data_IF_215926225508
#
_entry.id   IF_215926225508
#
_cell.length_a   1.000
_cell.length_b   1.000
_cell.length_c   1.000
_cell.angle_alpha   90.00
_cell.angle_beta   90.00
_cell.angle_gamma   90.00
#
_symmetry.space_group_name_H-M   'P 1'
#
loop_
_entity.id
_entity.type
_entity.pdbx_description
1 polymer ?
#
# COMPACT_ATOMS: atom_id res chain seq x y z
N UNK A 1 -16.45 0.31 13.30
CA UNK A 1 -18.57 -0.57 13.00
C UNK A 1 -18.92 -0.85 11.70
N UNK A 2 -19.33 -1.96 11.01
CA UNK A 2 -19.91 -1.86 9.71
C UNK A 2 -21.03 -1.41 9.39
N UNK A 3 -21.60 -0.51 8.94
CA UNK A 3 -22.12 0.29 8.25
C UNK A 3 -23.82 -1.14 7.79
N UNK A 4 -24.58 -0.39 8.61
CA UNK A 4 -25.78 -1.19 8.32
C UNK A 4 -26.18 -1.17 6.56
N UNK A 5 -26.21 -2.11 6.18
CA UNK A 5 -27.15 -2.09 4.57
C UNK A 5 -28.04 -0.99 4.12
N UNK A 6 -28.61 -0.49 5.09
CA UNK A 6 -29.39 0.57 5.30
C UNK A 6 -28.68 1.94 5.21
N UNK A 7 -27.73 2.68 5.62
CA UNK A 7 -26.96 3.59 5.45
C UNK A 7 -26.07 3.71 4.59
N UNK A 8 -25.80 2.03 3.76
CA UNK A 8 -25.01 2.37 2.95
C UNK A 8 -26.13 3.04 1.18
N UNK A 9 -26.94 1.91 1.61
CA UNK A 9 -28.16 2.37 0.85
C UNK A 9 -28.51 4.13 0.62
N UNK A 10 -28.88 4.50 1.79
CA UNK A 10 -29.03 6.12 2.49
C UNK A 10 -27.86 6.95 1.53
N UNK A 11 -26.60 6.29 1.65
CA UNK A 11 -25.17 6.99 1.40
C UNK A 11 -25.26 7.02 -0.52
N UNK A 12 -25.45 5.56 -0.79
CA UNK A 12 -25.59 5.49 -2.56
C UNK A 12 -26.70 6.60 -2.73
N UNK A 13 -28.20 6.70 -2.06
CA UNK A 13 -29.10 7.44 -2.75
C UNK A 13 -28.52 8.96 -2.71
N UNK A 14 -28.36 9.31 -1.39
CA UNK A 14 -27.68 11.07 -1.30
C UNK A 14 -26.89 11.20 -2.81
N UNK A 15 -26.08 10.26 -3.51
CA UNK A 15 -25.28 9.96 -4.60
C UNK A 15 -25.52 10.19 -5.82
N UNK A 16 -26.96 9.99 -5.49
CA UNK A 16 -27.85 9.58 -6.98
C UNK A 16 -27.79 8.38 -7.65
N UNK A 17 -27.28 7.58 -7.05
CA UNK A 17 -26.97 6.24 -7.44
C UNK A 17 -28.06 5.16 -7.57
N UNK A 18 -29.20 5.54 -7.76
CA UNK A 18 -30.45 4.98 -7.74
C UNK A 18 -30.48 3.16 -7.82
N UNK A 19 -30.12 3.09 -9.08
CA UNK A 19 -29.59 1.56 -9.42
C UNK A 19 -28.92 0.99 -8.65
N UNK A 20 -27.99 1.60 -7.64
CA UNK A 20 -27.07 0.61 -7.01
C UNK A 20 -27.78 0.38 -5.77
N UNK A 21 -28.95 1.53 -4.79
CA UNK A 21 -29.34 1.16 -4.26
C UNK A 21 -30.39 0.18 -4.38
N UNK A 22 -31.11 -0.21 -5.70
CA UNK A 22 -32.12 -0.86 -6.00
C UNK A 22 -31.26 -2.45 -5.88
N UNK A 23 -30.18 -2.58 -6.44
CA UNK A 23 -29.60 -3.60 -6.15
C UNK A 23 -29.23 -4.17 -5.29
N UNK A 24 -29.11 -3.37 -3.70
CA UNK A 24 -28.60 -3.66 -2.26
C UNK A 24 -29.38 -3.56 -1.91
N UNK A 25 -30.64 -3.24 -2.00
CA UNK A 25 -32.15 -3.33 -0.94
C UNK A 25 -32.83 -4.53 -1.38
N UNK A 26 -32.96 -4.62 -2.53
CA UNK A 26 -33.93 -5.73 -3.48
C UNK A 26 -33.72 -7.17 -2.84
N UNK A 27 -32.67 -7.94 -2.55
CA UNK A 27 -32.26 -8.67 -1.94
C UNK A 27 -32.50 -9.02 -0.70
N UNK A 28 -32.74 -7.72 0.13
CA UNK A 28 -32.83 -7.84 1.55
C UNK A 28 -34.41 -7.75 2.10
N UNK A 29 -35.43 -7.86 1.12
CA UNK A 29 -36.61 -7.24 1.20
C UNK A 29 -37.59 -8.25 2.22
N UNK A 30 -37.03 -9.68 2.71
CA UNK A 30 -37.94 -10.53 3.32
C UNK A 30 -37.42 -9.90 4.51
N UNK A 31 -35.96 -9.67 5.02
CA UNK A 31 -35.27 -9.33 6.43
C UNK A 31 -35.85 -7.81 7.08
N UNK A 32 -36.41 -6.85 6.27
CA UNK A 32 -36.69 -5.64 6.40
C UNK A 32 -38.05 -5.23 5.88
N UNK A 33 -39.19 -6.05 6.48
CA UNK A 33 -40.49 -6.20 6.18
C UNK A 33 -41.13 -5.44 6.39
N UNK A 34 -40.74 -5.07 8.17
CA UNK A 34 -41.52 -4.06 8.78
C UNK A 34 -40.72 -2.89 8.68
N UNK A 35 -39.75 -2.77 8.08
CA UNK A 35 -38.78 -1.10 8.06
C UNK A 35 -39.61 -0.33 7.42
N UNK A 36 -39.78 1.17 7.61
CA UNK A 36 -40.55 1.85 6.67
C UNK A 36 -39.90 2.52 5.93
N UNK A 37 -38.10 2.35 6.36
CA UNK A 37 -37.35 3.27 5.60
C UNK A 37 -37.01 2.74 5.05
N UNK A 38 -36.68 1.54 4.84
CA UNK A 38 -36.27 0.63 3.34
C UNK A 38 -37.37 0.64 2.79
N UNK A 39 -38.54 0.15 3.05
CA UNK A 39 -39.33 0.27 1.98
C UNK A 39 -39.70 2.19 1.33
N UNK A 40 -39.80 2.64 1.90
CA UNK A 40 -39.33 4.54 1.49
C UNK A 40 -38.66 4.35 0.61
N UNK A 41 -36.85 4.25 1.01
CA UNK A 41 -35.58 4.80 0.26
C UNK A 41 -35.65 3.22 -1.15
N UNK A 42 -36.27 2.26 -1.18
CA UNK A 42 -36.38 1.41 -2.27
C UNK A 42 -37.46 1.96 -2.77
N UNK A 43 -38.75 2.10 -2.71
CA UNK A 43 -39.50 2.85 -3.37
C UNK A 43 -39.37 3.83 -3.75
N UNK A 44 -38.36 4.95 -3.32
CA UNK A 44 -37.95 6.42 -4.07
C UNK A 44 -37.24 6.28 -5.41
N UNK A 45 -36.10 4.74 -4.81
CA UNK A 45 -34.98 4.68 -5.81
C UNK A 45 -35.88 4.21 -7.23
N UNK A 46 -36.58 3.44 -6.89
CA UNK A 46 -37.51 2.55 -7.98
C UNK A 46 -38.31 4.13 -8.91
N UNK A 47 -38.57 4.96 -8.35
CA UNK A 47 -39.39 5.81 -8.86
C UNK A 47 -38.41 7.21 -9.58
N UNK A 48 -37.16 7.43 -8.97
CA UNK A 48 -35.81 7.90 -9.81
C UNK A 48 -35.66 7.26 -11.05
N UNK A 49 -35.65 6.03 -10.83
CA UNK A 49 -34.98 4.91 -12.13
C UNK A 49 -36.05 4.90 -12.86
N UNK A 50 -37.21 5.68 -12.33
CA UNK A 50 -38.34 5.53 -13.42
C UNK A 50 -39.18 3.83 -13.78
N UNK A 51 -39.09 3.06 -12.51
CA UNK A 51 -39.38 1.76 -12.49
C UNK A 51 -40.80 2.10 -11.88
N UNK A 52 -42.07 2.02 -12.42
CA UNK A 52 -43.54 2.43 -11.61
C UNK A 52 -43.74 1.44 -11.18
N UNK A 53 -43.72 0.27 -11.48
CA UNK A 53 -44.34 -1.08 -10.75
C UNK A 53 -43.92 -1.04 -9.61
N UNK A 54 -42.48 -0.76 -9.51
CA UNK A 54 -41.65 -1.21 -8.20
C UNK A 54 -41.82 -0.56 -6.97
N UNK A 55 -41.52 1.01 -7.77
CA UNK A 55 -42.20 2.23 -6.71
C UNK A 55 -43.30 2.07 -6.47
N UNK A 56 -44.70 1.79 -7.10
CA UNK A 56 -45.74 1.68 -6.46
C UNK A 56 -45.90 0.83 -5.33
N UNK A 57 -45.22 -0.63 -5.58
CA UNK A 57 -45.72 -1.89 -4.58
C UNK A 57 -44.71 -0.91 -3.75
N UNK A 58 -43.34 -0.82 -3.48
CA UNK A 58 -42.47 -0.47 -2.07
C UNK A 58 -43.07 0.92 -1.09
N UNK A 59 -43.62 1.80 -2.13
CA UNK A 59 -44.23 3.08 -1.24
C UNK A 59 -45.58 2.55 -0.78
N UNK A 60 -46.24 1.74 -1.64
CA UNK A 60 -47.32 1.18 -1.09
C UNK A 60 -47.00 0.73 0.44
N UNK A 61 -46.35 -0.80 0.49
CA UNK A 61 -45.55 -1.11 2.02
C UNK A 61 -45.29 0.04 2.78
N UNK A 62 -44.54 1.41 2.76
CA UNK A 62 -44.12 2.03 3.21
C UNK A 62 -45.59 2.69 3.72
N UNK A 63 -46.49 2.67 3.23
CA UNK A 63 -47.41 3.48 3.43
C UNK A 63 -48.30 2.16 4.83
N UNK A 64 -48.22 1.28 4.18
CA UNK A 64 -49.05 0.44 5.31
C UNK A 64 -48.16 0.33 6.67
N UNK A 65 -46.91 0.97 6.86
CA UNK A 65 -46.56 1.04 8.16
C UNK A 65 -46.35 2.46 8.69
N UNK A 66 -46.34 3.31 7.85
CA UNK A 66 -46.48 4.93 8.11
C UNK A 66 -47.47 5.76 7.71
N UNK A 67 -48.40 6.08 7.80
CA UNK A 67 -49.59 6.40 6.52
C UNK A 67 -49.09 7.59 6.62
N UNK A 68 -48.87 8.13 7.28
CA UNK A 68 -48.97 10.32 7.46
C UNK A 68 -47.26 10.46 6.87
N UNK A 69 -46.54 10.20 6.65
CA UNK A 69 -45.15 10.57 6.51
C UNK A 69 -45.01 11.75 5.04
N UNK A 70 -44.32 12.84 5.83
CA UNK A 70 -44.66 14.04 4.57
C UNK A 70 -43.92 13.85 3.33
N UNK A 71 -42.83 13.17 3.44
CA UNK A 71 -41.69 12.24 2.13
C UNK A 71 -42.85 11.72 1.41
N UNK A 72 -43.07 10.21 2.18
CA UNK A 72 -43.81 9.57 1.29
C UNK A 72 -44.93 10.23 0.65
N UNK A 73 -45.82 11.10 1.59
CA UNK A 73 -46.98 11.78 0.92
C UNK A 73 -46.31 12.17 -0.45
N UNK A 74 -45.10 13.08 -0.09
CA UNK A 74 -44.73 13.50 -2.03
C UNK A 74 -44.15 12.97 -2.75
N UNK A 75 -43.74 11.84 -2.46
CA UNK A 75 -43.69 11.07 -3.61
C UNK A 75 -45.16 10.03 -4.32
N UNK A 76 -45.90 9.40 -3.36
CA UNK A 76 -47.17 9.48 -3.85
C UNK A 76 -48.24 10.23 -4.95
N UNK A 77 -47.68 12.43 -4.41
CA UNK A 77 -48.20 12.86 -5.09
C UNK A 77 -47.61 13.08 -6.45
N UNK A 78 -46.47 12.59 -6.46
CA UNK A 78 -45.27 13.19 -7.83
C UNK A 78 -45.48 11.43 -8.40
N UNK A 79 -45.51 10.55 -7.87
CA UNK A 79 -46.23 9.07 -8.75
C UNK A 79 -47.88 9.38 -9.42
N UNK A 80 -49.13 9.89 -8.71
CA UNK A 80 -49.84 10.13 -9.49
C UNK A 80 -50.20 11.39 -10.42
N UNK A 81 -48.78 12.37 -10.04
CA UNK A 81 -48.82 12.94 -11.12
C UNK A 81 -48.14 12.39 -12.73
N UNK A 82 -46.86 11.65 -12.67
CA UNK A 82 -46.07 10.96 -13.45
C UNK A 82 -47.80 9.81 -14.13
N UNK A 83 -48.65 9.42 -13.64
CA UNK A 83 -49.55 8.77 -14.27
C UNK A 83 -51.17 9.80 -14.53
N UNK A 84 -50.62 11.24 -14.32
CA UNK A 84 -51.42 12.30 -14.74
C UNK A 84 -52.88 12.22 -14.05
N UNK A 85 -53.09 11.88 -12.62
CA UNK A 85 -54.38 11.69 -11.82
C UNK A 85 -53.95 12.92 -11.02
N UNK A 86 -54.06 14.27 -11.18
CA UNK A 86 -53.61 15.60 -10.96
C UNK A 86 -54.39 15.48 -9.89
N UNK A 87 -56.20 15.14 -8.88
CA UNK A 87 -56.56 15.28 -7.76
C UNK A 87 -56.25 14.64 -7.23
N UNK A 88 -55.70 13.56 -7.11
CA UNK A 88 -54.50 12.90 -5.95
C UNK A 88 -53.65 13.49 -5.60
N UNK A 89 -52.85 13.72 -6.46
CA UNK A 89 -51.79 15.08 -6.72
C UNK A 89 -52.01 15.80 -5.35
N UNK A 90 -52.73 16.73 -5.59
CA UNK A 90 -53.70 17.78 -5.12
C UNK A 90 -53.47 17.33 -3.88
N UNK A 91 -54.60 16.22 -3.86
CA UNK A 91 -55.06 15.98 -2.53
C UNK A 91 -54.10 15.89 -1.54
N UNK A 92 -52.44 14.81 -1.55
CA UNK A 92 -51.63 14.46 -1.23
C UNK A 92 -50.73 15.83 -0.87
N UNK A 93 -50.33 16.90 -2.02
CA UNK A 93 -49.83 18.01 -1.38
C UNK A 93 -50.42 18.72 -0.12
N UNK A 94 -51.70 18.69 -0.52
CA UNK A 94 -52.40 19.57 0.40
C UNK A 94 -52.22 19.05 2.28
N UNK A 95 -52.30 17.84 1.89
CA UNK A 95 -52.32 17.19 3.22
C UNK A 95 -50.93 17.34 4.32
N UNK A 96 -49.90 17.32 3.01
CA UNK A 96 -48.81 17.64 3.47
C UNK A 96 -48.52 19.10 4.26
N UNK A 97 -48.91 19.98 3.43
CA UNK A 97 -49.34 21.45 3.54
C UNK A 97 -49.79 21.73 5.49
N UNK A 98 -50.57 20.47 5.00
CA UNK A 98 -51.55 20.57 6.52
C UNK A 98 -51.02 21.17 7.94
N UNK A 99 -49.87 20.00 7.74
CA UNK A 99 -49.17 19.07 8.74
C UNK A 99 -48.12 20.46 8.52
N UNK A 100 -47.30 20.81 7.73
CA UNK A 100 -46.11 21.64 7.87
C UNK A 100 -46.06 22.44 6.44
N UNK A 101 -47.16 23.82 6.89
CA UNK A 101 -47.05 24.46 5.73
C UNK A 101 -45.98 25.47 4.89
N UNK A 102 -44.51 24.87 5.81
CA UNK A 102 -43.53 25.64 5.08
C UNK A 102 -42.54 24.77 4.44
N UNK A 103 -43.79 23.12 4.12
CA UNK A 103 -42.75 22.08 2.99
C UNK A 103 -42.52 22.87 1.61
N UNK A 104 -41.53 23.11 1.69
CA UNK A 104 -40.86 24.05 -0.06
C UNK A 104 -41.10 22.81 -0.85
N UNK A 105 -41.10 21.17 -0.59
CA UNK A 105 -41.32 20.32 -1.67
C UNK A 105 -42.59 20.45 -2.66
N UNK A 106 -43.62 20.35 -1.40
CA UNK A 106 -45.29 20.41 -1.55
C UNK A 106 -45.79 22.11 -2.02
N UNK A 107 -45.16 22.90 -1.50
CA UNK A 107 -45.47 23.72 -1.96
C UNK A 107 -44.80 24.16 -3.63
N UNK A 108 -43.67 23.62 -3.86
CA UNK A 108 -43.32 23.51 -5.47
C UNK A 108 -44.55 22.51 -5.93
N UNK A 109 -44.47 21.40 -5.70
CA UNK A 109 -45.51 20.90 -6.42
C UNK A 109 -47.35 21.17 -6.85
N UNK A 110 -47.75 22.12 -5.97
CA UNK A 110 -48.90 22.77 -5.77
C UNK A 110 -48.48 23.94 -6.79
N UNK A 111 -47.44 24.88 -6.92
CA UNK A 111 -46.84 25.65 -7.85
C UNK A 111 -46.82 25.22 -9.39
N UNK A 112 -46.74 23.87 -9.44
CA UNK A 112 -46.06 23.02 -10.83
C UNK A 112 -47.33 22.68 -11.14
N UNK A 113 -48.58 22.00 -10.58
CA UNK A 113 -49.89 21.86 -10.76
C UNK A 113 -50.66 22.86 -11.27
N UNK A 114 -50.39 24.77 -10.69
CA UNK A 114 -51.16 25.52 -11.21
C UNK A 114 -50.71 26.02 -12.23
N UNK A 115 -49.50 26.17 -12.26
CA UNK A 115 -48.59 26.42 -13.53
C UNK A 115 -49.01 25.66 -15.38
N UNK A 116 -49.29 24.34 -15.06
CA UNK A 116 -49.53 23.06 -16.29
C UNK A 116 -51.08 22.46 -15.61
N UNK A 117 -51.65 23.11 -16.10
CA UNK A 117 -53.74 22.79 -15.38
C UNK A 117 -54.17 22.06 -16.60
N UNK A 118 -53.57 22.40 -17.74
CA UNK A 118 -54.27 21.43 -18.75
C UNK A 118 -53.74 20.25 -19.34
N UNK A 119 -54.30 18.97 -19.73
CA UNK A 119 -54.01 17.80 -19.99
C UNK A 119 -52.58 17.83 -21.01
N UNK A 120 -52.29 19.11 -21.96
CA UNK A 120 -51.32 18.78 -23.17
C UNK A 120 -50.34 19.65 -22.19
N UNK A 121 -50.15 20.83 -21.70
CA UNK A 121 -49.20 21.39 -20.95
C UNK A 121 -48.14 20.61 -19.72
N UNK A 122 -49.04 19.68 -19.49
CA UNK A 122 -49.18 18.49 -17.90
C UNK A 122 -48.38 17.49 -18.59
N UNK A 123 -48.78 16.80 -20.03
CA UNK A 123 -48.17 15.57 -20.72
C UNK A 123 -46.95 16.44 -20.73
N UNK A 124 -46.52 17.76 -21.37
CA UNK A 124 -45.37 18.79 -21.85
C UNK A 124 -44.37 18.20 -20.87
N UNK A 125 -45.12 18.82 -19.73
CA UNK A 125 -44.09 18.86 -18.41
C UNK A 125 -43.33 17.62 -17.71
N UNK A 126 -44.56 16.45 -18.20
CA UNK A 126 -44.08 14.77 -17.48
C UNK A 126 -42.65 14.60 -18.89
N UNK A 127 -43.06 14.62 -19.85
CA UNK A 127 -42.48 14.44 -21.09
C UNK A 127 -40.81 15.06 -20.76
N UNK A 128 -41.26 16.18 -20.57
CA UNK A 128 -39.70 17.23 -20.84
C UNK A 128 -38.29 16.61 -19.69
N UNK A 129 -39.00 16.05 -18.40
CA UNK A 129 -38.21 15.10 -17.33
C UNK A 129 -38.61 16.18 -16.36
N UNK A 130 -38.81 17.61 -16.45
CA UNK A 130 -38.74 18.38 -15.10
C UNK A 130 -39.67 18.06 -14.09
N UNK A 131 -40.22 16.62 -14.21
CA UNK A 131 -41.09 15.94 -13.23
C UNK A 131 -40.33 15.71 -11.77
N UNK A 132 -38.93 15.25 -12.43
CA UNK A 132 -37.81 14.38 -11.26
C UNK A 132 -37.62 15.82 -10.24
N UNK A 133 -37.93 17.09 -10.65
CA UNK A 133 -37.56 17.63 -9.31
C UNK A 133 -38.99 17.94 -8.28
N UNK A 134 -39.73 17.05 -8.29
CA UNK A 134 -40.52 17.02 -7.77
C UNK A 134 -40.59 16.20 -6.77
N UNK A 135 -39.49 14.90 -6.74
CA UNK A 135 -39.24 13.62 -6.13
C UNK A 135 -38.58 13.80 -5.05
N UNK A 136 -38.58 13.44 -3.60
CA UNK A 136 -38.36 13.67 -2.24
C UNK A 136 -37.00 13.27 -2.51
N UNK A 137 -36.08 13.76 -2.11
CA UNK A 137 -34.79 13.59 -1.75
C UNK A 137 -33.79 13.82 -0.76
N UNK A 138 -34.38 12.74 0.51
CA UNK A 138 -34.41 12.68 1.44
C UNK A 138 -32.80 12.80 2.11
N UNK A 139 -32.25 13.55 2.83
CA UNK A 139 -30.65 12.86 2.94
C UNK A 139 -29.34 13.66 1.99
N UNK A 140 -30.00 14.40 1.02
CA UNK A 140 -29.30 14.52 -0.34
C UNK A 140 -28.22 16.01 0.61
N UNK A 141 -29.14 16.87 1.18
CA UNK A 141 -28.90 18.23 1.80
C UNK A 141 -28.03 17.61 3.18
N UNK A 142 -27.82 16.64 3.94
CA UNK A 142 -26.92 16.34 5.00
C UNK A 142 -25.98 15.90 4.45
N UNK A 143 -25.59 15.07 3.59
CA UNK A 143 -24.83 14.42 2.60
C UNK A 143 -24.10 15.65 2.27
N UNK A 144 -24.52 16.54 1.57
CA UNK A 144 -23.60 17.77 0.55
C UNK A 144 -22.80 18.17 1.79
N UNK A 145 -23.96 18.87 2.76
CA UNK A 145 -22.90 19.38 3.95
C UNK A 145 -21.71 18.97 4.32
N UNK A 146 -22.59 17.48 4.71
CA UNK A 146 -20.68 16.53 5.44
C UNK A 146 -19.78 16.69 4.19
N UNK A 147 -20.18 16.52 3.31
CA UNK A 147 -19.42 16.36 2.01
C UNK A 147 -18.58 17.74 2.19
N UNK A 148 -19.12 19.03 2.16
CA UNK A 148 -18.42 20.61 2.09
C UNK A 148 -17.47 20.73 3.27
N UNK A 149 -18.06 20.50 4.61
CA UNK A 149 -17.78 20.00 5.62
C UNK A 149 -15.90 19.42 5.64
N UNK A 150 -16.15 18.28 5.15
CA UNK A 150 -15.15 17.60 4.71
C UNK A 150 -13.85 18.09 3.95
N UNK A 151 -14.10 18.44 2.74
CA UNK A 151 -13.83 18.90 2.07
C UNK A 151 -12.79 20.50 2.39
N UNK A 152 -13.35 21.15 3.06
CA UNK A 152 -13.52 22.45 3.32
C UNK A 152 -11.83 22.19 4.71
N UNK A 153 -12.49 21.51 5.69
CA UNK A 153 -11.18 20.70 6.60
C UNK A 153 -9.90 20.21 5.77
N UNK A 154 -10.14 19.05 4.80
CA UNK A 154 -8.92 18.63 3.79
C UNK A 154 -8.08 20.15 3.05
N UNK A 155 -9.10 21.17 3.13
CA UNK A 155 -8.33 22.32 2.53
C UNK A 155 -7.41 22.62 3.25
N UNK A 156 -7.94 23.46 4.34
CA UNK A 156 -7.27 24.11 5.26
C UNK A 156 -6.34 23.33 5.83
N UNK A 157 -6.26 22.31 5.39
CA UNK A 157 -5.21 20.97 6.51
C UNK A 157 -3.81 21.21 5.12
N UNK A 158 -4.60 20.89 3.49
CA UNK A 158 -3.67 21.47 3.04
C UNK A 158 -2.71 22.55 2.91
N UNK A 159 -4.06 23.88 3.28
CA UNK A 159 -2.80 25.22 2.99
C UNK A 159 -2.39 25.56 4.29
N UNK A 160 -2.47 24.78 5.37
CA UNK A 160 -1.48 24.52 6.78
C UNK A 160 0.34 23.97 6.17
N UNK A 161 -0.36 22.86 5.66
CA UNK A 161 0.92 22.10 5.21
C UNK A 161 1.73 22.93 4.08
N UNK A 162 0.94 23.52 3.18
CA UNK A 162 1.74 24.24 1.88
C UNK A 162 2.44 25.34 2.23
N UNK A 163 1.80 25.75 3.43
CA UNK A 163 2.06 27.49 4.29
C UNK A 163 3.57 26.60 5.11
N UNK A 164 3.50 25.64 5.94
CA UNK A 164 4.63 25.29 6.37
C UNK A 164 6.07 24.65 5.87
N UNK A 165 5.55 24.27 4.10
CA UNK A 165 6.68 23.65 3.30
C UNK A 165 7.11 25.04 2.92
N UNK A 166 6.36 26.14 2.13
CA UNK A 166 6.54 27.45 1.83
C UNK A 166 8.13 28.01 2.44
N UNK A 167 7.04 27.92 4.10
CA UNK A 167 8.40 29.22 5.03
C UNK A 167 9.51 27.90 5.13
N UNK A 168 9.79 26.61 5.22
CA UNK A 168 10.85 26.02 5.20
C UNK A 168 11.61 25.78 4.05
N UNK A 169 11.27 25.54 2.88
CA UNK A 169 11.83 26.65 1.70
C UNK A 169 12.89 27.79 1.33
N UNK A 170 11.73 28.76 1.79
CA UNK A 170 12.62 30.05 2.41
C UNK A 170 13.70 30.26 2.82
N UNK A 171 13.82 29.46 4.27
CA UNK A 171 14.82 29.24 4.87
C UNK A 171 15.93 28.44 4.28
N UNK A 172 15.68 27.16 3.96
CA UNK A 172 16.44 26.33 3.04
C UNK A 172 17.46 27.13 2.07
N UNK A 173 16.48 28.41 1.17
CA UNK A 173 17.64 28.99 -0.04
C UNK A 173 18.06 29.73 0.54
N UNK A 174 18.33 30.76 2.16
CA UNK A 174 19.19 31.14 2.32
C UNK A 174 20.16 30.80 3.16
N UNK A 175 20.70 29.75 3.39
CA UNK A 175 21.08 29.20 4.42
C UNK A 175 21.70 27.79 3.74
N UNK A 176 23.12 27.98 3.25
CA UNK A 176 23.40 27.17 2.30
C UNK A 176 23.60 25.59 3.50
N UNK A 177 22.75 25.33 3.97
CA UNK A 177 23.03 23.90 4.60
C UNK A 177 22.49 22.67 4.03
N UNK A 178 22.34 22.44 2.86
CA UNK A 178 22.75 21.33 2.21
C UNK A 178 24.04 20.52 2.87
N UNK A 179 24.44 20.04 4.41
CA UNK A 179 25.22 19.33 5.06
C UNK A 179 24.38 18.77 5.85
N UNK A 180 24.43 17.56 5.74
CA UNK A 180 24.07 17.05 7.34
C UNK A 180 22.41 16.14 7.45
N UNK A 181 21.59 15.38 7.05
CA UNK A 181 21.09 14.47 7.38
C UNK A 181 21.85 14.16 8.96
N UNK A 182 20.67 14.70 9.87
CA UNK A 182 20.98 13.76 11.42
C UNK A 182 21.98 12.85 11.62
N UNK A 183 23.48 13.10 12.18
CA UNK A 183 24.39 11.68 12.63
C UNK A 183 23.78 11.39 13.36
N UNK A 184 23.32 10.38 13.44
CA UNK A 184 23.76 9.50 14.10
C UNK A 184 25.04 8.61 14.47
N UNK A 185 25.38 9.31 15.08
CA UNK A 185 27.00 9.24 15.12
C UNK A 185 27.28 7.71 15.68
N UNK A 186 28.56 7.05 14.52
CA UNK A 186 28.70 5.75 14.56
C UNK A 186 29.92 5.95 16.28
N UNK A 187 30.15 5.42 16.35
CA UNK A 187 31.01 4.77 17.38
C UNK A 187 32.71 5.45 17.29
N UNK A 188 32.70 6.34 18.11
CA UNK A 188 33.83 7.02 18.04
C UNK A 188 34.97 6.66 18.18
N UNK A 189 35.92 6.11 16.79
CA UNK A 189 36.70 5.59 16.12
C UNK A 189 38.13 6.19 16.30
N UNK A 190 38.10 7.64 16.74
CA UNK A 190 39.42 8.83 16.94
C UNK A 190 40.45 8.20 17.07
N UNK A 191 40.82 6.58 17.90
CA UNK A 191 42.06 5.89 18.37
C UNK A 191 42.38 5.18 17.17
N UNK A 192 41.68 5.17 15.79
CA UNK A 192 41.85 4.55 14.77
C UNK A 192 43.05 5.54 13.69
N UNK A 193 42.74 6.59 13.75
CA UNK A 193 43.52 8.11 13.32
C UNK A 193 45.18 7.36 12.93
N UNK A 194 45.52 7.83 11.73
CA UNK A 194 46.94 7.27 11.71
C UNK A 194 48.06 8.75 12.52
N UNK A 195 49.01 7.76 13.04
CA UNK A 195 50.22 8.68 13.61
C UNK A 195 51.01 9.63 12.56
N UNK A 196 51.43 10.25 13.11
CA UNK A 196 52.42 11.47 12.38
C UNK A 196 53.53 10.55 11.14
N UNK A 197 53.93 9.55 12.45
CA UNK A 197 54.97 8.47 11.58
C UNK A 197 53.82 7.62 10.19
N UNK A 198 52.82 7.07 10.42
CA UNK A 198 52.28 6.29 9.78
C UNK A 198 51.73 7.11 8.23
N UNK A 199 51.90 8.83 8.42
CA UNK A 199 51.64 9.46 7.88
C UNK A 199 53.13 9.83 6.87
N UNK A 200 54.12 9.84 7.55
CA UNK A 200 55.21 9.83 6.43
C UNK A 200 55.91 8.55 6.12
N UNK A 201 55.55 7.24 6.90
CA UNK A 201 55.91 6.54 6.33
C UNK A 201 54.71 5.05 6.01
N UNK A 202 54.27 5.45 5.14
CA UNK A 202 52.73 4.91 4.69
C UNK A 202 53.16 3.52 3.83
N UNK A 203 53.98 3.40 2.74
CA UNK A 203 54.47 2.53 1.85
C UNK A 203 55.49 1.26 2.74
N UNK A 204 55.22 0.34 2.29
CA UNK A 204 56.67 -1.01 2.44
C UNK A 204 57.36 -0.90 1.26
N UNK A 205 58.61 -0.78 0.96
CA UNK A 205 59.72 -1.24 0.16
C UNK A 205 60.23 -2.17 -0.53
N UNK A 206 59.35 -3.61 -0.13
CA UNK A 206 60.05 -4.61 -0.63
C UNK A 206 58.62 -5.75 -0.34
N UNK A 207 58.18 -6.47 -1.40
CA UNK A 207 57.01 -7.53 -1.06
C UNK A 207 56.34 -7.69 -2.78
N UNK A 208 55.82 -8.78 -2.68
CA UNK A 208 54.79 -8.87 -4.14
C UNK A 208 53.34 -8.20 -3.58
N UNK A 209 53.26 -7.43 -4.15
CA UNK A 209 51.92 -6.60 -3.98
C UNK A 209 50.81 -6.73 -5.37
N UNK A 210 49.44 -7.03 -4.97
CA UNK A 210 48.30 -6.58 -5.94
C UNK A 210 48.20 -5.92 -6.81
N UNK A 211 48.32 -4.72 -5.67
CA UNK A 211 48.14 -3.41 -6.29
C UNK A 211 49.89 -2.21 -6.00
N UNK A 212 50.15 -2.12 -6.87
CA UNK A 212 50.96 -0.79 -5.96
C UNK A 212 50.73 1.02 -6.14
N UNK A 213 50.52 0.96 -4.72
CA UNK A 213 49.74 2.45 -4.83
C UNK A 213 51.14 3.73 -4.24
N UNK A 214 50.61 5.00 -4.92
CA UNK A 214 50.84 6.09 -4.47
C UNK A 214 51.07 6.15 -2.85
N UNK A 215 52.06 6.56 -2.44
CA UNK A 215 51.87 7.06 -0.62
C UNK A 215 50.79 7.92 -0.60
N UNK A 216 50.26 9.11 -1.46
CA UNK A 216 48.87 9.78 -1.68
C UNK A 216 47.22 8.77 -1.74
N UNK A 217 47.61 8.02 -2.71
CA UNK A 217 46.64 6.99 -2.63
C UNK A 217 46.12 5.70 -1.56
N UNK A 218 47.66 5.38 -0.88
CA UNK A 218 47.48 4.54 0.56
C UNK A 218 46.55 5.42 1.31
N UNK A 219 47.37 6.85 1.69
CA UNK A 219 46.87 7.78 2.63
C UNK A 219 44.85 8.26 2.23
N UNK A 220 44.50 8.47 1.04
CA UNK A 220 43.40 8.71 0.20
C UNK A 220 42.39 7.11 0.78
N UNK A 221 43.11 6.22 0.39
CA UNK A 221 42.17 5.14 0.32
C UNK A 221 41.73 4.94 1.98
N UNK A 222 42.61 4.64 2.87
CA UNK A 222 42.30 4.73 4.48
C UNK A 222 41.65 5.79 5.06
N UNK A 223 41.71 7.29 4.37
CA UNK A 223 40.39 8.17 5.06
C UNK A 223 39.30 7.96 4.01
N UNK A 224 38.87 7.25 2.88
CA UNK A 224 38.24 7.10 2.37
C UNK A 224 37.20 5.65 3.43
N UNK A 225 37.69 4.67 3.51
CA UNK A 225 37.35 3.70 4.59
C UNK A 225 36.64 4.69 5.51
N UNK A 226 37.59 5.23 6.83
CA UNK A 226 36.84 6.16 7.66
C UNK A 226 35.93 6.99 7.24
N UNK A 227 35.48 7.76 6.10
CA UNK A 227 34.75 8.61 5.69
C UNK A 227 33.54 7.99 5.64
N UNK A 228 33.47 6.68 4.91
CA UNK A 228 32.71 5.60 4.75
C UNK A 228 31.68 4.90 5.48
N UNK A 229 32.73 4.47 6.30
CA UNK A 229 32.18 3.53 7.90
C UNK A 229 31.29 4.83 8.70
N UNK A 230 32.40 5.99 8.40
CA UNK A 230 31.01 7.09 9.31
C UNK A 230 29.80 7.93 8.63
N UNK A 231 29.68 7.55 7.76
CA UNK A 231 28.47 6.99 6.82
C UNK A 231 27.72 6.13 6.35
N UNK A 232 28.11 5.00 7.25
CA UNK A 232 27.49 3.45 7.17
C UNK A 232 27.16 2.94 5.80
N UNK A 233 28.38 3.48 5.19
CA UNK A 233 28.59 2.42 3.96
C UNK A 233 29.88 1.49 4.11
N UNK A 234 29.49 0.33 4.68
CA UNK A 234 30.32 -0.48 5.36
C UNK A 234 30.60 -1.43 3.92
N UNK A 235 29.81 -2.22 2.90
CA UNK A 235 30.65 -2.68 1.93
C UNK A 235 31.65 -1.24 1.15
N UNK A 236 31.01 0.29 1.27
CA UNK A 236 32.36 0.85 0.34
C UNK A 236 33.60 0.76 1.37
N UNK A 237 33.25 1.14 2.72
CA UNK A 237 34.68 0.82 3.43
C UNK A 237 35.25 -0.25 3.27
N UNK A 238 34.65 -1.69 3.38
CA UNK A 238 35.18 -2.71 2.96
C UNK A 238 36.17 -2.86 2.14
N UNK A 239 35.68 -2.31 0.85
CA UNK A 239 36.23 -2.48 -0.56
C UNK A 239 37.82 -1.48 -0.49
N UNK A 240 37.88 -0.40 -0.02
CA UNK A 240 39.08 0.44 0.17
C UNK A 240 40.11 -0.34 1.50
N UNK A 241 39.28 -1.00 2.33
CA UNK A 241 40.46 -1.75 3.10
C UNK A 241 40.67 -3.00 2.32
N UNK A 242 40.22 -3.71 1.46
CA UNK A 242 40.28 -4.82 0.65
C UNK A 242 41.73 -4.47 -0.02
N UNK A 243 41.65 -2.93 -1.50
CA UNK A 243 42.55 -2.47 -1.54
C UNK A 243 43.67 -1.96 -0.59
N UNK A 244 44.08 -1.65 0.32
CA UNK A 244 44.95 -1.64 0.90
C UNK A 244 45.82 -3.38 1.71
N UNK A 245 44.48 -3.84 1.79
CA UNK A 245 45.67 -5.18 2.14
C UNK A 245 46.46 -6.19 1.04
N UNK A 246 45.65 -5.78 0.10
CA UNK A 246 46.81 -6.20 -0.95
C UNK A 246 47.37 -5.40 -1.67
N UNK A 247 47.45 -4.39 -0.97
CA UNK A 247 48.98 -3.25 -1.51
C UNK A 247 50.00 -3.12 -1.06
N UNK A 248 51.04 -2.28 -1.56
CA UNK A 248 52.38 -2.18 -0.79
C UNK A 248 51.96 -1.01 0.45
N UNK A 249 50.61 -0.66 1.24
CA UNK A 249 50.80 -0.33 2.26
C UNK A 249 51.27 -1.06 3.36
N UNK A 250 52.08 0.20 4.38
CA UNK A 250 52.46 -0.59 5.66
C UNK A 250 52.00 -1.50 6.37
N UNK A 251 52.28 -2.37 6.99
CA UNK A 251 51.65 -3.26 7.97
C UNK A 251 51.13 -2.59 9.06
N UNK A 252 51.55 -1.01 9.87
CA UNK A 252 50.70 -0.45 10.51
C UNK A 252 49.15 -0.26 10.15
N UNK A 253 49.12 0.57 8.68
CA UNK A 253 48.16 0.73 8.28
C UNK A 253 47.21 -0.33 7.87
N UNK A 254 47.76 -1.30 7.17
CA UNK A 254 46.88 -2.26 7.01
C UNK A 254 46.30 -2.95 8.21
N UNK A 255 47.22 -3.06 9.44
CA UNK A 255 46.83 -3.67 11.04
C UNK A 255 45.17 -2.73 11.21
N UNK A 256 45.70 -1.45 11.63
CA UNK A 256 44.28 -0.64 11.35
C UNK A 256 43.35 -0.66 10.82
N UNK A 257 43.63 -0.58 9.24
CA UNK A 257 42.78 -1.08 8.33
C UNK A 257 41.32 -2.40 9.21
N UNK A 258 42.36 -3.17 9.47
CA UNK A 258 41.77 -4.32 9.93
C UNK A 258 40.79 -3.87 11.48
N UNK A 259 41.38 -3.68 12.10
CA UNK A 259 41.03 -3.03 13.17
C UNK A 259 39.49 -2.28 13.37
N UNK A 260 39.51 -1.80 11.91
CA UNK A 260 38.03 -0.56 11.65
C UNK A 260 37.32 -2.01 11.21
N UNK A 261 37.37 -2.92 10.45
CA UNK A 261 36.50 -3.73 9.82
C UNK A 261 35.62 -4.52 11.18
N UNK A 262 36.37 -4.67 12.20
CA UNK A 262 35.63 -5.16 13.72
C UNK A 262 34.78 -4.28 14.12
N UNK A 263 34.25 -3.23 13.63
CA UNK A 263 33.04 -2.24 13.72
C UNK A 263 32.11 -1.90 12.91
N UNK A 264 32.28 -2.78 11.95
CA UNK A 264 31.50 -3.01 10.86
C UNK A 264 30.10 -3.19 11.58
N UNK A 265 28.71 -3.18 11.35
CA UNK A 265 27.55 -3.78 11.16
C UNK A 265 27.11 -4.55 10.46
N UNK A 266 26.33 -5.47 11.06
CA UNK A 266 25.88 -6.71 10.51
C UNK A 266 24.99 -6.57 10.29
N UNK A 267 24.64 -6.19 9.10
CA UNK A 267 23.46 -6.60 7.75
C UNK A 267 22.20 -7.26 7.92
N UNK A 268 21.15 -7.12 7.83
CA UNK A 268 19.79 -7.46 7.41
C UNK A 268 18.68 -7.50 6.02
N UNK A 269 18.35 -8.21 5.62
CA UNK A 269 17.56 -7.53 3.94
C UNK A 269 16.71 -6.51 4.66
N UNK A 270 16.16 -5.88 5.87
CA UNK A 270 15.74 -4.45 6.32
C UNK A 270 16.54 -3.17 6.15
N UNK A 271 18.38 -3.81 6.35
CA UNK A 271 19.03 -2.95 6.56
C UNK A 271 19.60 -2.90 5.39
N UNK A 272 19.99 -3.57 4.76
CA UNK A 272 20.83 -3.47 3.72
C UNK A 272 20.51 -2.47 2.25
N UNK A 273 21.19 -1.43 2.11
CA UNK A 273 20.97 -0.45 1.07
C UNK A 273 21.10 -1.31 -0.81
N UNK A 274 20.39 -1.00 -1.25
CA UNK A 274 20.64 -1.10 -2.81
C UNK A 274 21.62 -0.87 -3.05
N UNK A 275 21.93 0.46 -2.82
CA UNK A 275 23.38 1.23 -3.73
C UNK A 275 24.07 0.35 -3.01
N UNK A 276 24.27 -0.29 -1.97
CA UNK A 276 25.58 -1.14 -1.67
C UNK A 276 25.70 -2.33 -1.68
N UNK A 277 24.62 -2.89 -2.97
CA UNK A 277 24.91 -4.52 -2.92
C UNK A 277 25.81 -4.25 -5.01
N UNK A 278 26.69 -5.05 -4.11
CA UNK A 278 27.39 -5.19 -5.97
C UNK A 278 27.10 -6.68 -6.64
N UNK A 279 26.78 -6.40 -7.76
CA UNK A 279 26.04 -7.32 -9.29
C UNK A 279 27.74 -8.26 -9.32
N UNK A 280 26.94 -9.91 -9.31
CA UNK A 280 27.96 -10.48 -9.14
C UNK A 280 28.89 -10.49 -10.53
N UNK A 281 28.77 -10.05 -11.70
CA UNK A 281 29.58 -9.90 -12.41
C UNK A 281 30.77 -8.69 -12.16
N UNK A 282 30.30 -7.77 -11.73
CA UNK A 282 31.57 -6.78 -11.13
C UNK A 282 32.68 -7.79 -10.09
N UNK A 283 31.92 -8.66 -9.15
CA UNK A 283 32.35 -9.09 -7.69
C UNK A 283 33.11 -10.44 -8.46
N UNK A 284 32.60 -10.90 -9.68
CA UNK A 284 33.37 -11.82 -10.27
C UNK A 284 35.01 -11.16 -11.04
N UNK A 285 35.20 -10.25 -11.49
CA UNK A 285 35.79 -9.81 -12.41
C UNK A 285 37.24 -9.38 -11.20
N UNK A 286 36.97 -9.03 -10.57
CA UNK A 286 37.85 -8.36 -8.75
C UNK A 286 37.90 -9.63 -7.80
N UNK A 287 37.48 -10.29 -7.69
CA UNK A 287 37.25 -11.36 -6.68
C UNK A 287 37.63 -10.62 -5.34
N UNK A 288 38.57 -10.36 -5.12
CA UNK A 288 40.04 -9.95 -3.85
C UNK A 288 39.77 -8.81 -3.59
N UNK A 289 39.03 -7.91 -4.23
CA UNK A 289 38.51 -6.31 -3.65
C UNK A 289 37.41 -6.52 -2.99
N UNK A 290 36.60 -7.60 -3.32
CA UNK A 290 34.93 -7.58 -3.02
C UNK A 290 34.97 -8.84 -2.08
N UNK A 291 35.85 -9.40 -1.28
CA UNK A 291 36.02 -10.21 -0.19
C UNK A 291 35.42 -9.49 1.27
N UNK A 292 34.91 -10.04 1.58
CA UNK A 292 34.17 -9.93 3.37
C UNK A 292 32.95 -8.51 2.92
N UNK A 293 32.69 -8.27 1.89
CA UNK A 293 31.99 -7.56 1.24
C UNK A 293 30.56 -8.79 1.51
N UNK A 294 29.11 -7.72 1.86
CA UNK A 294 27.70 -8.40 1.96
C UNK A 294 27.30 -8.03 0.58
N UNK A 295 26.76 -9.23 0.07
CA UNK A 295 25.77 -8.99 -1.17
C UNK A 295 24.38 -9.73 -1.36
N UNK A 296 23.36 -9.16 -1.69
CA UNK A 296 22.28 -9.67 -2.00
C UNK A 296 22.05 -9.94 -3.19
N UNK A 297 22.14 -11.41 -3.75
CA UNK A 297 21.77 -11.86 -4.77
C UNK A 297 20.88 -12.85 -5.27
N UNK A 298 20.09 -12.99 -6.22
CA UNK A 298 18.46 -13.33 -6.44
C UNK A 298 18.88 -14.49 -7.77
N UNK A 299 18.43 -15.88 -7.81
CA UNK A 299 18.71 -16.86 -8.50
C UNK A 299 17.71 -18.41 -8.24
N UNK A 300 18.25 -18.75 -9.01
CA UNK A 300 17.86 -20.48 -8.52
C UNK A 300 18.28 -21.36 -7.85
N UNK A 301 18.27 -22.14 -6.98
CA UNK A 301 18.84 -22.95 -5.85
C UNK A 301 19.05 -24.62 -6.36
N UNK A 302 20.14 -24.76 -6.72
CA UNK A 302 20.88 -26.23 -7.45
C UNK A 302 21.24 -26.88 -6.65
N UNK A 303 21.37 -28.30 -6.46
CA UNK A 303 22.04 -29.19 -5.76
C UNK A 303 22.36 -28.62 -4.49
N UNK A 304 20.46 -28.59 -3.86
CA UNK A 304 20.86 -28.45 -2.29
C UNK A 304 21.01 -30.10 -1.41
N UNK A 305 21.84 -29.60 -0.48
CA UNK A 305 22.20 -30.77 0.55
C UNK A 305 22.27 -29.74 1.96
N UNK A 306 21.33 -30.67 2.55
CA UNK A 306 20.48 -30.18 3.87
C UNK A 306 21.19 -31.32 5.01
N UNK A 307 21.94 -31.07 5.95
CA UNK A 307 22.13 -31.89 7.54
C UNK A 307 21.26 -30.59 8.27
N UNK A 308 21.72 -32.05 10.00
CA UNK A 308 20.58 -31.29 10.32
C UNK A 308 21.21 -29.95 11.35
N UNK A 309 22.24 -29.18 11.13
CA UNK A 309 22.91 -28.20 11.46
C UNK A 309 22.95 -27.01 9.97
N UNK A 310 22.79 -27.23 8.77
CA UNK A 310 23.28 -26.52 7.90
C UNK A 310 22.51 -27.07 6.69
N UNK A 311 23.02 -25.83 5.65
CA UNK A 311 22.09 -26.20 4.37
C UNK A 311 23.15 -25.33 3.34
N UNK A 312 23.29 -26.33 2.18
CA UNK A 312 24.16 -25.71 1.37
C UNK A 312 23.36 -26.36 0.11
N UNK A 313 24.36 -25.23 -0.99
CA UNK A 313 23.05 -25.30 -2.68
C UNK A 313 24.11 -24.72 -3.50
N UNK A 314 24.07 -24.34 -4.73
CA UNK A 314 24.29 -23.56 -6.00
C UNK A 314 23.79 -22.65 -5.96
N UNK A 315 23.68 -21.42 -5.78
CA UNK A 315 23.04 -20.37 -6.67
C UNK A 315 23.20 -19.86 -8.16
N UNK A 316 22.30 -20.47 -8.63
CA UNK A 316 22.00 -20.06 -10.06
C UNK A 316 21.55 -18.13 -10.14
N UNK A 317 22.75 -17.64 -10.06
CA UNK A 317 22.75 -16.26 -10.55
C UNK A 317 21.87 -15.61 -11.56
N UNK A 318 21.08 -14.68 -11.35
CA UNK A 318 20.26 -14.07 -12.31
C UNK A 318 19.34 -14.51 -13.01
N UNK A 319 19.43 -16.30 -12.42
CA UNK A 319 18.35 -17.36 -13.21
C UNK A 319 16.60 -17.18 -12.80
N UNK A 320 16.62 -16.11 -11.85
CA UNK A 320 15.23 -15.88 -11.47
C UNK A 320 13.90 -16.14 -11.89
N UNK A 321 13.90 -15.51 -13.27
CA UNK A 321 13.29 -16.01 -14.44
C UNK A 321 13.02 -16.76 -15.40
N UNK A 322 14.44 -17.50 -14.95
CA UNK A 322 14.75 -18.84 -16.04
C UNK A 322 15.16 -18.22 -17.57
N UNK A 323 15.72 -16.88 -17.35
CA UNK A 323 15.73 -16.35 -18.95
C UNK A 323 17.29 -16.14 -19.53
N UNK A 324 18.35 -15.88 -18.15
CA UNK A 324 19.38 -15.31 -18.29
C UNK A 324 20.18 -15.83 -16.71
N UNK A 325 21.08 -17.06 -17.18
CA UNK A 325 22.46 -17.08 -15.94
C UNK A 325 23.91 -16.09 -16.07
N UNK A 326 24.05 -15.77 -15.37
CA UNK A 326 24.87 -14.56 -15.22
C UNK A 326 26.30 -15.68 -14.43
N UNK A 327 26.15 -16.71 -13.25
CA UNK A 327 27.17 -17.30 -13.14
C UNK A 327 26.10 -18.31 -11.84
N UNK A 328 27.44 -19.47 -11.44
CA UNK A 328 26.86 -20.40 -10.61
C UNK A 328 27.74 -20.57 -9.26
N UNK A 329 27.38 -19.52 -7.65
CA UNK A 329 27.95 -19.48 -7.15
C UNK A 329 27.78 -20.39 -5.63
N UNK A 330 28.53 -21.21 -5.08
CA UNK A 330 28.31 -21.99 -4.07
C UNK A 330 27.75 -21.28 -2.67
N UNK A 331 26.75 -21.81 -1.90
CA UNK A 331 26.51 -20.79 -0.99
C UNK A 331 26.32 -22.30 0.25
N UNK A 332 26.46 -21.23 1.53
CA UNK A 332 26.62 -22.33 2.82
C UNK A 332 26.14 -21.24 3.53
N UNK A 333 24.91 -21.60 3.92
CA UNK A 333 24.51 -21.45 5.61
C UNK A 333 24.71 -22.48 7.02
N UNK A 334 25.10 -21.60 7.42
CA UNK A 334 25.02 -22.57 9.14
C UNK A 334 24.14 -22.50 9.89
N UNK A 335 22.85 -22.34 9.56
CA UNK A 335 21.64 -22.98 9.78
C UNK A 335 20.93 -23.33 9.12
N UNK A 336 19.53 -24.23 9.61
CA UNK A 336 18.63 -24.56 9.10
C UNK A 336 17.29 -24.13 8.35
N UNK A 337 17.26 -24.12 6.78
CA UNK A 337 16.23 -23.52 6.21
C UNK A 337 15.83 -24.31 5.15
N UNK A 338 14.73 -24.36 4.61
CA UNK A 338 13.87 -25.02 3.89
C UNK A 338 14.19 -24.18 2.52
N UNK A 339 14.77 -25.10 1.79
CA UNK A 339 14.75 -24.51 0.00
C UNK A 339 14.02 -24.83 -0.63
N UNK A 340 12.94 -24.28 -1.52
CA UNK A 340 12.60 -24.74 -2.15
C UNK A 340 12.94 -24.73 -3.93
N UNK A 341 14.02 -25.87 -4.34
CA UNK A 341 14.48 -25.52 -5.82
C UNK A 341 13.26 -24.92 -7.02
N UNK A 342 12.20 -24.82 -6.78
CA UNK A 342 11.39 -24.61 -8.23
C UNK A 342 10.95 -23.25 -7.92
N UNK A 343 11.58 -22.36 -6.91
CA UNK A 343 10.95 -20.97 -6.83
C UNK A 343 12.15 -20.44 -6.31
N UNK A 344 12.52 -18.99 -7.02
CA UNK A 344 13.44 -18.30 -7.17
C UNK A 344 13.60 -17.76 -5.25
N UNK A 345 15.09 -17.76 -5.38
CA UNK A 345 15.49 -17.28 -3.72
C UNK A 345 16.66 -16.15 -3.88
N UNK A 346 16.36 -14.91 -2.72
CA UNK A 346 17.36 -14.10 -2.44
C UNK A 346 18.27 -14.75 -1.18
N UNK A 347 19.39 -14.38 -1.68
CA UNK A 347 20.68 -14.85 -0.55
C UNK A 347 21.25 -13.18 0.04
N UNK A 348 21.42 -13.09 1.10
CA UNK A 348 21.91 -11.90 1.95
C UNK A 348 23.24 -12.76 2.20
N UNK A 349 24.50 -12.32 1.91
CA UNK A 349 25.23 -13.13 2.25
C UNK A 349 26.95 -13.01 2.12
N UNK A 350 27.69 -13.25 2.71
CA UNK A 350 29.21 -12.45 3.02
C UNK A 350 29.81 -13.08 1.54
N UNK A 351 30.74 -12.24 0.77
CA UNK A 351 31.53 -12.79 -0.09
C UNK A 351 32.88 -13.00 0.63
N UNK A 352 33.05 -14.97 0.38
CA UNK A 352 34.13 -15.36 0.35
C UNK A 352 35.13 -16.18 -0.68
N UNK A 353 35.96 -16.22 -0.10
CA UNK A 353 36.86 -17.31 -1.31
C UNK A 353 37.88 -18.49 -0.87
N UNK A 354 37.84 -19.61 -1.34
CA UNK A 354 38.52 -20.59 -1.44
C UNK A 354 39.32 -20.96 -2.24
N UNK A 355 40.67 -20.69 -2.66
CA UNK A 355 41.69 -20.73 -3.76
C UNK A 355 40.64 -19.51 -4.69
N UNK A 356 40.49 -20.20 -5.66
CA UNK A 356 40.09 -18.83 -6.93
C UNK A 356 38.61 -19.38 -7.02
N UNK A 357 38.00 -19.82 -6.09
CA UNK A 357 36.65 -20.54 -5.56
C UNK A 357 35.74 -19.08 -4.87
N UNK A 358 34.75 -18.31 -5.95
CA UNK A 358 34.05 -17.49 -4.80
C UNK A 358 32.92 -18.54 -3.70
N UNK A 359 32.70 -18.23 -2.86
CA UNK A 359 31.16 -18.80 -2.29
C UNK A 359 30.94 -17.29 -1.47
N UNK A 360 29.06 -18.46 -1.00
CA UNK A 360 28.24 -17.13 -0.40
C UNK A 360 28.71 -17.93 1.31
N UNK A 361 29.28 -17.19 2.18
CA UNK A 361 28.61 -17.84 3.64
C UNK A 361 27.59 -16.83 3.79
N UNK A 362 25.67 -17.28 3.87
CA UNK A 362 25.21 -16.90 3.43
C UNK A 362 25.01 -16.61 5.36
N UNK A 363 24.00 -15.50 5.31
CA UNK A 363 23.13 -14.74 6.78
C UNK A 363 22.01 -15.34 7.11
N UNK A 364 21.09 -14.73 5.96
CA UNK A 364 19.75 -14.85 5.40
C UNK A 364 19.44 -14.89 4.25
N UNK A 365 18.47 -16.25 3.94
CA UNK A 365 18.21 -16.72 2.48
C UNK A 365 16.33 -16.00 2.77
N UNK A 366 15.62 -15.59 2.33
CA UNK A 366 14.44 -15.40 1.51
C UNK A 366 14.21 -16.01 0.51
N UNK A 367 12.61 -16.65 0.33
CA UNK A 367 12.16 -17.08 -0.77
C UNK A 367 10.55 -16.90 -0.49
N UNK A 368 9.84 -16.31 -1.27
CA UNK A 368 7.95 -16.51 -1.04
C UNK A 368 7.39 -17.83 -0.54
N UNK A 369 6.88 -17.97 0.38
CA UNK A 369 5.63 -18.60 0.17
C UNK A 369 4.53 -18.33 -0.23
N UNK A 370 4.51 -19.34 -1.20
CA UNK A 370 2.38 -18.67 -1.42
C UNK A 370 1.84 -19.84 -0.42
N UNK A 371 0.92 -19.79 -0.14
CA UNK A 371 -0.11 -20.29 1.16
C UNK A 371 -1.34 -20.76 -0.45
N UNK A 372 -1.20 -21.93 -0.64
CA UNK A 372 -2.24 -22.26 -1.18
C UNK A 372 -3.61 -22.76 -0.62
N UNK A 373 -4.22 -21.33 -1.07
CA UNK A 373 -5.85 -21.49 -0.39
C UNK A 373 -6.48 -22.70 -0.94
N UNK A 374 -6.37 -24.00 -0.22
CA UNK A 374 -7.48 -25.15 -0.30
C UNK A 374 -8.82 -24.35 0.09
N UNK A 375 -9.43 -25.00 -1.14
CA UNK A 375 -10.78 -24.87 -0.87
C UNK A 375 -11.02 -25.73 -0.17
N UNK A 376 -11.20 -25.86 1.31
CA UNK A 376 -12.29 -26.96 2.00
C UNK A 376 -13.75 -26.80 1.38
N UNK A 377 -14.00 -27.54 0.08
CA UNK A 377 -15.32 -27.45 0.54
C UNK A 377 -15.96 -28.31 0.73
N UNK A 378 -16.88 -28.08 1.94
CA UNK A 378 -17.93 -28.74 2.85
C UNK A 378 -18.34 -30.25 1.81
N UNK A 379 -18.47 -31.12 2.32
CA UNK A 379 -19.64 -32.06 2.57
C UNK A 379 -19.40 -32.80 4.52
N UNK A 380 -20.71 -32.25 4.71
CA UNK A 380 -21.29 -32.53 5.83
C UNK A 380 -22.33 -34.01 4.75
N UNK A 381 -21.96 -34.92 5.56
CA UNK A 381 -23.19 -35.99 6.11
C UNK A 381 -22.80 -37.65 6.16
N UNK A 382 -23.12 -38.13 7.20
CA UNK A 382 -22.33 -39.52 7.35
C UNK A 382 -22.45 -39.35 9.12
N UNK A 383 -23.43 -39.86 9.91
CA UNK A 383 -23.14 -40.01 11.18
C UNK A 383 -23.51 -41.63 11.22
N UNK A 384 -22.32 -42.06 12.37
CA UNK A 384 -23.09 -43.06 12.99
C UNK A 384 -22.24 -44.48 12.79
N UNK A 385 -21.50 -45.41 14.08
CA UNK A 385 -21.98 -46.36 14.13
C UNK A 385 -21.09 -47.46 13.21
N UNK A 386 -19.99 -48.50 13.29
CA UNK A 386 -19.90 -49.81 14.94
C UNK A 386 -18.53 -49.58 15.34
N UNK A 387 -17.81 -49.52 16.38
CA UNK A 387 -16.87 -50.27 17.05
C UNK A 387 -17.00 -51.70 17.58
N UNK A 388 -16.82 -52.65 16.94
CA UNK A 388 -16.83 -53.98 17.76
C UNK A 388 -15.52 -54.78 16.85
N UNK A 389 -15.15 -55.90 17.41
CA UNK A 389 -14.06 -57.02 16.93
C UNK A 389 -12.81 -56.67 16.80
N UNK A 390 -12.14 -57.03 17.73
CA UNK A 390 -10.42 -57.56 17.56
C UNK A 390 -9.75 -56.93 19.35
#
# INVERSE_FOLDING_TARGET
MALSVLDRAKRKFAQEKYGEVIKLLEPCVLDYHESFVFHLYLGLACLHEGIVTGAVSYLGRARQIKMSHPTLLCAEAALALKRRDTNRAVERYIAVLDADPKHRLAQKGLNALKAHHTPESLAGFIQSGKVKALYPRPGVAEYRRRSVVCAVGVGCLCTLLVGALGIAGLRVWHSGLWRGTARTSRADVSFLTLTKEEYARPLEGSGSYRYTLSKQDVLQSYANAQKYFQTFKDNAAQVEINKLLASNASHSIKRRARMLMDYFALPTFDTFPDEDNYPYVQVREQKGLYLDCWVVWQGMAANVKRTERSVSFNLLVGYDRLTKLEGIVPVFCNFVVSVDPQKPIRVLGKVQMRGDILYLKARSVFQSVHSQSGTVSGDRQGAAAVLKAG
#
